data_IF_097997725529
#
_entry.id   IF_097997725529
#
_cell.length_a   1.000
_cell.length_b   1.000
_cell.length_c   1.000
_cell.angle_alpha   90.00
_cell.angle_beta   90.00
_cell.angle_gamma   90.00
#
_symmetry.space_group_name_H-M   'P 1'
#
loop_
_entity.id
_entity.type
_entity.pdbx_description
1 polymer ?
#
# COMPACT_ATOMS: atom_id res chain seq x y z
N UNK A 1 -16.06 0.88 -7.70
CA UNK A 1 -15.12 0.13 -7.94
C UNK A 1 -14.19 1.19 -6.93
N UNK A 2 -14.23 0.47 -5.85
CA UNK A 2 -13.16 1.43 -4.39
C UNK A 2 -12.50 -0.43 -3.42
N UNK A 3 -12.91 -1.13 -4.14
CA UNK A 3 -12.14 -2.46 -3.88
C UNK A 3 -10.78 -3.00 -3.77
N UNK A 4 -10.73 -2.11 -5.28
CA UNK A 4 -8.86 -2.06 -5.59
C UNK A 4 -8.08 -1.59 -4.29
N UNK A 5 -9.15 -0.54 -3.69
CA UNK A 5 -8.04 0.20 -2.99
C UNK A 5 -8.15 -0.09 -1.51
N UNK A 6 -8.52 -1.03 -1.43
CA UNK A 6 -8.61 -1.41 0.29
C UNK A 6 -8.04 -3.31 0.10
N UNK A 7 -7.17 -2.71 1.18
CA UNK A 7 -6.24 -4.23 1.63
C UNK A 7 -7.17 -4.79 3.03
N UNK A 8 -7.71 -6.37 3.17
CA UNK A 8 -7.73 -6.36 3.78
C UNK A 8 -6.77 -6.81 5.66
N UNK A 9 -6.82 -6.14 6.08
CA UNK A 9 -5.70 -5.57 7.49
C UNK A 9 -5.85 -4.51 8.18
N UNK A 10 -4.81 -4.26 9.56
CA UNK A 10 -4.83 -3.35 9.76
C UNK A 10 -3.06 -3.15 9.46
N UNK A 11 -2.52 -2.36 8.60
CA UNK A 11 -0.94 -1.79 8.16
C UNK A 11 -0.90 -0.57 8.65
N UNK A 12 -0.10 -0.52 9.65
CA UNK A 12 0.54 0.58 9.81
C UNK A 12 1.70 0.64 9.18
N UNK A 13 2.51 2.36 8.55
CA UNK A 13 3.34 3.06 8.21
C UNK A 13 4.80 1.74 8.83
N UNK A 14 4.66 1.55 9.68
CA UNK A 14 5.83 0.62 10.96
C UNK A 14 5.31 -0.76 10.43
N UNK A 15 4.18 -1.20 10.24
CA UNK A 15 4.40 -2.64 9.55
C UNK A 15 4.24 -2.63 8.31
N UNK A 16 4.19 -1.56 7.55
CA UNK A 16 4.43 -1.63 6.18
C UNK A 16 5.72 -1.86 5.93
N UNK A 17 6.68 -0.68 6.27
CA UNK A 17 7.75 -0.73 6.72
C UNK A 17 8.23 -2.26 7.18
N UNK A 18 8.51 -2.51 7.87
CA UNK A 18 8.78 -3.56 8.54
C UNK A 18 8.58 -5.00 7.38
N UNK A 19 7.50 -5.21 6.63
CA UNK A 19 6.82 -5.99 5.69
C UNK A 19 7.81 -5.89 4.68
N UNK A 20 7.81 -4.43 4.06
CA UNK A 20 8.74 -3.99 3.23
C UNK A 20 10.55 -4.70 3.11
N UNK A 21 11.11 -4.35 4.75
CA UNK A 21 12.39 -4.24 4.81
C UNK A 21 12.88 -6.08 5.09
N UNK A 22 11.48 -6.90 5.22
CA UNK A 22 11.68 -8.12 5.30
C UNK A 22 11.57 -8.94 4.53
N UNK A 23 10.85 -8.53 3.43
CA UNK A 23 10.54 -8.90 1.75
C UNK A 23 11.81 -8.16 0.43
N UNK A 24 12.89 -8.64 1.00
CA UNK A 24 13.69 -7.39 0.62
C UNK A 24 13.36 -6.37 -0.72
N UNK A 25 12.75 -5.38 0.11
CA UNK A 25 12.15 -4.61 -0.47
C UNK A 25 10.54 -4.38 -1.15
N UNK A 26 10.57 -5.31 -1.24
CA UNK A 26 8.82 -5.27 -1.44
C UNK A 26 8.39 -6.01 -1.00
N UNK A 27 6.81 -5.43 -0.70
CA UNK A 27 5.67 -6.64 -0.07
C UNK A 27 4.62 -6.51 -0.67
N UNK A 28 4.03 -7.67 -1.55
CA UNK A 28 2.67 -7.63 -2.24
C UNK A 28 1.55 -8.36 -1.35
N UNK A 29 0.80 -7.20 -0.99
CA UNK A 29 -0.64 -7.33 -0.59
C UNK A 29 -1.67 -8.02 -1.57
N UNK A 30 -2.70 -8.53 -1.14
CA UNK A 30 -3.84 -8.74 -1.52
C UNK A 30 -4.99 -7.92 -1.68
N UNK A 31 -5.88 -7.68 -2.91
CA UNK A 31 -6.99 -6.38 -2.58
C UNK A 31 -8.45 -6.84 -2.15
N UNK A 32 -9.47 -6.55 -1.42
CA UNK A 32 -10.79 -7.09 -1.65
C UNK A 32 -11.31 -7.34 -2.94
N UNK A 33 -10.57 -6.53 -3.49
CA UNK A 33 -11.14 -6.87 -5.19
C UNK A 33 -10.55 -8.32 -5.84
N UNK A 34 -9.28 -9.12 -4.86
CA UNK A 34 -8.22 -10.21 -5.25
C UNK A 34 -7.30 -9.67 -6.07
N UNK A 35 -7.01 -8.30 -6.88
CA UNK A 35 -5.31 -8.07 -7.30
C UNK A 35 -4.63 -7.67 -6.41
N UNK A 36 -3.46 -7.78 -7.07
CA UNK A 36 -2.78 -7.47 -5.70
C UNK A 36 -2.00 -6.31 -5.94
N UNK A 37 -1.97 -5.34 -4.66
CA UNK A 37 -1.17 -4.05 -5.07
C UNK A 37 0.63 -4.23 -4.17
N UNK A 38 1.49 -3.96 -5.11
CA UNK A 38 2.93 -4.26 -4.03
C UNK A 38 3.12 -2.81 -3.61
N UNK A 39 3.33 -2.92 -2.49
CA UNK A 39 4.15 -1.64 -1.70
C UNK A 39 5.86 -2.03 -1.61
N UNK A 40 6.21 -1.15 -2.03
CA UNK A 40 7.88 -0.64 -2.47
C UNK A 40 8.68 0.29 -1.57
N UNK A 41 9.99 0.22 -1.16
CA UNK A 41 10.48 1.06 -0.48
C UNK A 41 11.20 2.21 -1.41
N UNK A 42 10.74 3.37 -1.56
CA UNK A 42 11.21 4.23 -2.20
C UNK A 42 12.19 5.69 -1.83
N UNK A 43 13.39 5.01 -1.83
CA UNK A 43 14.09 6.08 -0.78
C UNK A 43 13.94 6.08 0.53
N UNK A 44 13.07 7.36 1.35
CA UNK A 44 13.08 7.10 2.60
C UNK A 44 11.47 7.18 2.75
N UNK A 45 10.25 6.80 1.31
CA UNK A 45 9.08 6.68 1.73
C UNK A 45 9.02 5.39 1.07
N UNK A 46 7.43 5.29 0.88
CA UNK A 46 7.00 3.87 0.55
C UNK A 46 6.31 4.14 -1.24
N UNK A 47 6.32 3.62 -1.73
CA UNK A 47 5.66 3.53 -3.15
C UNK A 47 4.60 2.65 -3.25
N UNK A 48 3.50 2.70 -3.93
CA UNK A 48 2.15 1.32 -3.91
C UNK A 48 2.23 1.30 -5.45
N UNK A 49 3.01 0.19 -6.13
CA UNK A 49 2.53 -0.54 -7.29
C UNK A 49 1.47 -0.96 -7.60
N UNK A 50 0.78 -1.05 -8.85
CA UNK A 50 -0.84 -1.82 -9.33
C UNK A 50 -0.49 -3.14 -9.89
N UNK A 51 -0.99 -3.45 -9.89
CA UNK A 51 -0.84 -4.94 -11.14
C UNK A 51 -0.47 -4.70 -12.71
N UNK A 52 -0.98 -3.53 -13.45
CA UNK A 52 -0.59 -2.99 -14.38
C UNK A 52 0.69 -2.67 -14.66
N UNK A 53 1.38 -2.10 -13.50
CA UNK A 53 2.53 -1.34 -13.31
C UNK A 53 3.09 0.01 -13.33
N UNK A 54 1.43 0.65 -12.73
CA UNK A 54 1.44 2.13 -12.35
C UNK A 54 1.78 2.33 -10.72
N UNK A 55 2.56 3.26 -10.31
CA UNK A 55 3.42 3.14 -9.35
C UNK A 55 2.70 4.71 -8.71
N UNK A 56 2.30 4.62 -7.30
CA UNK A 56 2.09 6.22 -6.50
C UNK A 56 2.90 6.20 -5.68
N UNK A 57 3.30 7.19 -4.81
CA UNK A 57 4.08 7.40 -3.67
C UNK A 57 3.25 7.72 -2.36
N UNK A 58 3.30 7.03 -1.62
CA UNK A 58 2.34 7.45 0.17
C UNK A 58 3.15 8.64 0.40
N UNK A 59 2.02 10.07 0.26
CA UNK A 59 2.57 11.41 0.49
C UNK A 59 2.09 11.41 2.43
N UNK A 60 0.86 11.01 2.63
CA UNK A 60 0.13 11.05 3.93
C UNK A 60 0.39 9.60 4.49
N UNK A 61 0.35 9.23 6.07
CA UNK A 61 0.24 7.87 6.27
C UNK A 61 0.23 8.07 7.79
N UNK A 62 -1.06 7.24 8.43
CA UNK A 62 -1.19 6.50 9.99
C UNK A 62 -2.52 7.54 10.10
N UNK A 63 -3.28 8.50 9.02
CA UNK A 63 -4.65 8.49 9.64
C UNK A 63 -5.58 7.26 10.33
N UNK A 64 -5.36 7.37 11.42
CA UNK A 64 -6.14 6.07 12.35
C UNK A 64 -7.44 6.29 12.15
N UNK A 65 -8.26 5.28 12.53
CA UNK A 65 -9.76 5.53 12.62
C UNK A 65 -9.73 3.90 12.97
N UNK A 66 -11.21 4.33 13.29
CA UNK A 66 -11.35 3.41 14.38
C UNK A 66 -11.79 1.62 13.55
N UNK A 67 -11.62 1.97 12.25
CA UNK A 67 -11.96 0.73 11.16
C UNK A 67 -10.99 0.46 10.61
N UNK A 68 -9.43 0.84 10.72
CA UNK A 68 -8.32 1.12 9.95
C UNK A 68 -7.32 2.24 9.84
N UNK A 69 -6.49 1.79 9.11
CA UNK A 69 -5.18 3.03 8.73
C UNK A 69 -5.90 3.56 7.39
N UNK A 70 -5.70 4.75 6.99
CA UNK A 70 -5.62 5.61 5.75
C UNK A 70 -4.56 5.72 5.10
N UNK A 71 -3.53 5.26 3.96
CA UNK A 71 -2.76 5.92 3.49
C UNK A 71 -3.01 6.55 2.15
N UNK A 72 -2.65 7.82 2.21
CA UNK A 72 -2.71 8.58 0.43
C UNK A 72 -1.92 8.84 0.09
N UNK A 73 -2.04 8.52 -1.33
CA UNK A 73 -0.92 8.31 -2.27
C UNK A 73 -0.77 9.79 -3.49
N UNK A 74 -0.26 9.58 -3.62
CA UNK A 74 -0.49 10.90 -5.11
C UNK A 74 -0.69 10.11 -6.63
N UNK A 75 -1.24 9.76 -6.67
CA UNK A 75 -1.30 8.77 -8.02
C UNK A 75 -2.53 8.01 -7.77
N UNK A 76 -3.28 7.61 -8.87
CA UNK A 76 -4.45 6.75 -9.19
C UNK A 76 -4.22 5.61 -9.43
N UNK A 77 -4.51 4.27 -8.44
CA UNK A 77 -4.07 2.91 -9.06
C UNK A 77 -5.03 2.15 -10.12
N UNK A 78 -5.03 1.67 -11.13
CA UNK A 78 -5.91 1.07 -12.20
C UNK A 78 -5.99 -0.20 -11.84
N UNK A 79 -7.30 -1.27 -11.50
CA UNK A 79 -7.63 -2.74 -11.69
C UNK A 79 -6.95 -3.03 -13.18
#
# INVERSE_FOLDING_TARGET
MLTYHVVPGSMSREALQDAVMEREGAASFETVQGERLSVMRNGNNLSVMDANGNSANIILVDVARSNGVIHVIDGVLMP
#
